data_IF_694394353300
#
_entry.id   IF_694394353300
#
_cell.length_a   1.000
_cell.length_b   1.000
_cell.length_c   1.000
_cell.angle_alpha   90.00
_cell.angle_beta   90.00
_cell.angle_gamma   90.00
#
_symmetry.space_group_name_H-M   'P 1'
#
loop_
_entity.id
_entity.type
_entity.pdbx_description
1 polymer ?
#
# COMPACT_ATOMS: atom_id res chain seq x y z
N UNK A 21 -8.08 14.16 -3.62
CA UNK A 21 -9.19 13.89 -2.67
C UNK A 21 -9.75 12.49 -2.89
N UNK A 22 -8.95 11.47 -2.69
CA UNK A 22 -9.44 10.08 -2.89
C UNK A 22 -9.28 9.27 -1.60
N UNK A 23 -10.14 8.31 -1.37
CA UNK A 23 -10.02 7.49 -0.12
C UNK A 23 -9.90 6.00 -0.49
N UNK A 24 -9.11 5.26 0.23
CA UNK A 24 -9.02 3.80 -0.04
C UNK A 24 -10.38 3.16 0.14
N UNK A 25 -10.75 2.24 -0.72
CA UNK A 25 -12.08 1.59 -0.59
C UNK A 25 -11.92 0.08 -0.47
N UNK A 26 -11.05 -0.50 -1.26
CA UNK A 26 -10.85 -1.97 -1.18
C UNK A 26 -9.45 -2.34 -1.66
N UNK A 27 -8.90 -3.41 -1.14
CA UNK A 27 -7.54 -3.80 -1.61
C UNK A 27 -7.44 -5.31 -1.82
N UNK A 28 -6.73 -5.71 -2.85
CA UNK A 28 -6.59 -7.16 -3.18
C UNK A 28 -5.15 -7.61 -2.97
N UNK A 29 -4.99 -8.82 -2.51
CA UNK A 29 -3.64 -9.35 -2.21
C UNK A 29 -2.87 -9.65 -3.48
N UNK A 30 -1.59 -9.39 -3.44
CA UNK A 30 -0.69 -9.93 -4.49
C UNK A 30 -0.54 -11.45 -4.27
N UNK A 31 -0.27 -12.17 -5.30
CA UNK A 31 -0.28 -13.66 -5.15
C UNK A 31 0.73 -14.07 -4.09
N UNK A 32 0.28 -14.86 -3.16
CA UNK A 32 1.20 -15.33 -2.07
C UNK A 32 0.93 -14.56 -0.77
N UNK A 33 0.01 -13.64 -0.77
CA UNK A 33 -0.30 -12.92 0.51
C UNK A 33 -1.83 -12.77 0.69
N UNK A 34 -2.30 -12.95 1.90
CA UNK A 34 -3.76 -12.77 2.17
C UNK A 34 -4.11 -11.27 2.15
N UNK A 35 -5.34 -10.94 1.82
CA UNK A 35 -5.71 -9.49 1.72
C UNK A 35 -5.54 -8.80 3.07
N UNK A 36 -5.91 -9.44 4.14
CA UNK A 36 -5.69 -8.82 5.47
C UNK A 36 -4.20 -8.56 5.68
N UNK A 37 -3.38 -9.51 5.32
CA UNK A 37 -1.91 -9.27 5.36
C UNK A 37 -1.56 -8.03 4.52
N UNK A 38 -2.14 -7.92 3.37
CA UNK A 38 -1.94 -6.69 2.54
C UNK A 38 -2.41 -5.45 3.31
N UNK A 39 -3.50 -5.55 4.02
CA UNK A 39 -4.03 -4.36 4.74
C UNK A 39 -3.09 -3.93 5.86
N UNK A 40 -2.54 -4.86 6.59
CA UNK A 40 -1.63 -4.47 7.69
C UNK A 40 -0.41 -3.75 7.13
N UNK A 41 0.22 -4.31 6.14
CA UNK A 41 1.37 -3.61 5.51
C UNK A 41 0.89 -2.36 4.77
N UNK A 42 -0.31 -2.40 4.25
CA UNK A 42 -0.89 -1.18 3.66
C UNK A 42 -0.88 -0.08 4.72
N UNK A 43 -1.07 -0.44 5.96
CA UNK A 43 -1.09 0.58 7.04
C UNK A 43 0.33 1.05 7.35
N UNK A 44 1.22 0.15 7.68
CA UNK A 44 2.55 0.60 8.17
C UNK A 44 3.30 1.34 7.05
N UNK A 45 3.12 0.92 5.83
CA UNK A 45 3.68 1.70 4.69
C UNK A 45 2.98 3.07 4.58
N UNK A 46 1.79 3.19 5.14
CA UNK A 46 1.00 4.44 4.95
C UNK A 46 0.97 5.28 6.24
N UNK A 47 1.76 4.94 7.21
CA UNK A 47 1.72 5.72 8.50
C UNK A 47 2.22 7.13 8.25
N UNK A 48 3.28 7.22 7.53
CA UNK A 48 4.00 8.52 7.39
C UNK A 48 3.59 9.23 6.09
N UNK A 49 2.70 8.65 5.33
CA UNK A 49 2.21 9.37 4.12
C UNK A 49 1.47 10.65 4.54
N UNK A 50 1.83 11.73 3.93
CA UNK A 50 1.16 13.02 4.25
C UNK A 50 0.04 13.28 3.25
N UNK A 51 -0.22 12.35 2.39
CA UNK A 51 -1.29 12.51 1.38
C UNK A 51 -2.66 12.31 2.04
N UNK A 52 -3.65 12.95 1.49
CA UNK A 52 -5.03 12.75 2.00
C UNK A 52 -5.37 11.26 1.97
N UNK A 53 -4.93 10.58 0.95
CA UNK A 53 -5.14 9.11 0.87
C UNK A 53 -4.39 8.40 2.01
N UNK A 54 -3.31 8.97 2.46
CA UNK A 54 -2.48 8.27 3.48
C UNK A 54 -3.34 7.93 4.70
N UNK A 55 -4.23 8.81 5.06
CA UNK A 55 -5.19 8.47 6.15
C UNK A 55 -6.28 7.54 5.64
N UNK A 56 -6.72 7.73 4.43
CA UNK A 56 -7.80 6.86 3.89
C UNK A 56 -7.35 5.39 3.87
N UNK A 57 -6.12 5.16 3.51
CA UNK A 57 -5.62 3.75 3.45
C UNK A 57 -5.54 3.14 4.85
N UNK A 58 -4.95 3.85 5.78
CA UNK A 58 -4.83 3.28 7.16
C UNK A 58 -6.22 3.03 7.75
N UNK A 59 -7.17 3.86 7.41
CA UNK A 59 -8.58 3.55 7.79
C UNK A 59 -9.13 2.40 6.93
N UNK A 60 -8.70 2.28 5.71
CA UNK A 60 -9.18 1.16 4.85
C UNK A 60 -8.84 -0.19 5.48
N UNK A 61 -7.66 -0.30 6.03
CA UNK A 61 -7.27 -1.57 6.70
C UNK A 61 -8.19 -1.86 7.88
N UNK A 62 -8.48 -0.86 8.67
CA UNK A 62 -9.26 -1.14 9.90
C UNK A 62 -10.71 -1.47 9.56
N UNK A 63 -11.33 -0.65 8.76
CA UNK A 63 -12.78 -0.84 8.48
C UNK A 63 -12.99 -2.08 7.61
N UNK A 64 -12.18 -2.26 6.62
CA UNK A 64 -12.44 -3.35 5.63
C UNK A 64 -12.14 -4.72 6.24
N UNK A 65 -11.03 -4.87 6.91
CA UNK A 65 -10.61 -6.26 7.29
C UNK A 65 -10.11 -6.33 8.73
N UNK A 66 -9.44 -5.31 9.20
CA UNK A 66 -8.73 -5.46 10.50
C UNK A 66 -8.41 -4.10 11.12
N UNK A 67 -9.17 -3.69 12.11
CA UNK A 67 -8.79 -2.48 12.88
C UNK A 67 -7.39 -2.67 13.47
N UNK A 68 -6.38 -2.30 12.75
CA UNK A 68 -4.99 -2.53 13.22
C UNK A 68 -4.16 -1.28 13.00
N UNK A 69 -3.02 -1.18 13.62
CA UNK A 69 -2.21 0.06 13.46
C UNK A 69 -0.74 -0.29 13.24
N UNK A 70 0.13 0.62 13.54
CA UNK A 70 1.59 0.39 13.30
C UNK A 70 2.27 -0.08 14.59
N UNK A 71 3.47 -0.60 14.47
CA UNK A 71 4.23 -1.01 15.69
C UNK A 71 5.70 -0.61 15.57
N UNK A 72 5.96 0.59 15.14
CA UNK A 72 7.37 1.05 15.01
C UNK A 72 7.99 1.28 16.41
N UNK A 73 7.23 1.87 17.29
CA UNK A 73 7.79 2.25 18.63
C UNK A 73 8.14 1.00 19.45
N UNK A 74 7.55 -0.12 19.12
CA UNK A 74 7.90 -1.36 19.86
C UNK A 74 9.14 -2.02 19.26
N UNK A 75 9.35 -1.82 17.98
CA UNK A 75 10.54 -2.44 17.33
C UNK A 75 11.61 -1.38 17.06
N UNK A 76 11.32 -0.15 17.35
CA UNK A 76 12.27 0.95 16.98
C UNK A 76 12.43 1.00 15.47
N UNK A 77 11.34 1.09 14.76
CA UNK A 77 11.41 1.10 13.27
C UNK A 77 11.46 2.53 12.74
N UNK A 78 11.63 2.69 11.46
CA UNK A 78 11.74 4.05 10.88
C UNK A 78 10.63 4.29 9.84
N UNK A 79 10.02 5.43 9.87
CA UNK A 79 8.99 5.75 8.84
C UNK A 79 9.66 6.45 7.65
N UNK A 80 9.19 6.20 6.46
CA UNK A 80 9.76 6.90 5.27
C UNK A 80 8.67 7.73 4.59
N UNK A 81 8.70 9.01 4.85
CA UNK A 81 7.65 9.92 4.32
C UNK A 81 7.53 9.79 2.81
N UNK A 82 6.39 10.11 2.26
CA UNK A 82 6.20 9.98 0.79
C UNK A 82 6.99 11.07 0.04
N UNK A 83 7.68 10.69 -0.99
CA UNK A 83 8.37 11.71 -1.83
C UNK A 83 7.75 11.75 -3.22
N UNK A 84 7.64 12.90 -3.81
CA UNK A 84 7.04 13.01 -5.17
C UNK A 84 8.01 12.48 -6.23
N UNK A 85 9.29 12.52 -5.96
CA UNK A 85 10.27 12.04 -6.97
C UNK A 85 10.03 10.56 -7.27
N UNK A 86 9.81 9.77 -6.26
CA UNK A 86 9.47 8.34 -6.50
C UNK A 86 7.95 8.16 -6.53
N UNK A 87 7.24 9.13 -6.08
CA UNK A 87 5.76 9.00 -6.00
C UNK A 87 5.39 7.80 -5.13
N UNK A 88 6.00 7.69 -3.98
CA UNK A 88 5.68 6.55 -3.07
C UNK A 88 6.21 6.79 -1.66
N UNK A 89 5.85 5.94 -0.74
CA UNK A 89 6.27 6.09 0.67
C UNK A 89 6.20 4.72 1.36
N UNK A 90 6.80 4.57 2.51
CA UNK A 90 6.72 3.24 3.19
C UNK A 90 7.46 3.28 4.53
N UNK A 91 7.69 2.14 5.09
CA UNK A 91 8.29 2.07 6.45
C UNK A 91 9.27 0.89 6.55
N UNK A 92 10.31 1.03 7.34
CA UNK A 92 11.16 -0.14 7.65
C UNK A 92 11.07 -0.46 9.13
N UNK A 93 10.90 -1.69 9.50
CA UNK A 93 10.90 -2.05 10.93
C UNK A 93 11.60 -3.39 11.13
N UNK A 94 12.13 -3.59 12.30
CA UNK A 94 12.73 -4.90 12.69
C UNK A 94 12.15 -6.06 11.87
N UNK A 95 10.88 -6.27 12.00
CA UNK A 95 10.27 -7.52 11.47
C UNK A 95 9.67 -7.32 10.07
N UNK A 96 9.66 -6.11 9.58
CA UNK A 96 9.02 -5.89 8.24
C UNK A 96 9.76 -4.81 7.46
N UNK A 97 9.79 -4.92 6.15
CA UNK A 97 10.25 -3.78 5.31
C UNK A 97 9.24 -3.59 4.17
N UNK A 98 8.32 -2.69 4.35
CA UNK A 98 7.17 -2.61 3.40
C UNK A 98 7.09 -1.22 2.78
N UNK A 99 6.67 -1.13 1.55
CA UNK A 99 6.46 0.22 0.95
C UNK A 99 5.12 0.27 0.22
N UNK A 100 4.61 1.46 0.01
CA UNK A 100 3.38 1.62 -0.79
C UNK A 100 3.56 2.77 -1.79
N UNK A 101 3.29 2.55 -3.03
CA UNK A 101 3.58 3.60 -4.05
C UNK A 101 2.67 3.41 -5.25
N UNK A 102 2.72 4.31 -6.19
CA UNK A 102 2.02 4.05 -7.47
C UNK A 102 2.55 2.74 -8.05
N UNK A 103 1.75 2.04 -8.80
CA UNK A 103 2.19 0.72 -9.32
C UNK A 103 3.49 0.89 -10.12
N UNK A 104 3.63 1.99 -10.80
CA UNK A 104 4.90 2.23 -11.54
C UNK A 104 6.08 2.32 -10.57
N UNK A 105 5.94 3.07 -9.51
CA UNK A 105 7.06 3.20 -8.53
C UNK A 105 7.29 1.88 -7.80
N UNK A 106 6.26 1.29 -7.28
CA UNK A 106 6.45 0.04 -6.50
C UNK A 106 6.97 -1.09 -7.39
N UNK A 107 6.43 -1.22 -8.56
CA UNK A 107 6.89 -2.30 -9.47
C UNK A 107 8.37 -2.15 -9.78
N UNK A 108 8.80 -0.95 -10.03
CA UNK A 108 10.27 -0.71 -10.17
C UNK A 108 10.97 -1.08 -8.87
N UNK A 109 10.35 -0.79 -7.76
CA UNK A 109 10.99 -1.10 -6.44
C UNK A 109 11.08 -2.62 -6.22
N UNK A 110 10.10 -3.36 -6.67
CA UNK A 110 10.20 -4.85 -6.50
C UNK A 110 11.34 -5.41 -7.33
N UNK A 111 11.42 -5.04 -8.57
CA UNK A 111 12.54 -5.54 -9.40
C UNK A 111 13.88 -5.05 -8.85
N UNK A 112 13.91 -3.86 -8.31
CA UNK A 112 15.19 -3.36 -7.73
C UNK A 112 15.55 -4.16 -6.48
N UNK A 113 14.57 -4.55 -5.73
CA UNK A 113 14.81 -5.45 -4.59
C UNK A 113 15.38 -6.77 -5.10
N UNK A 114 15.06 -7.11 -6.31
CA UNK A 114 15.37 -8.47 -6.81
C UNK A 114 14.14 -9.34 -6.63
N UNK A 115 13.00 -8.72 -6.49
CA UNK A 115 11.75 -9.52 -6.24
C UNK A 115 10.79 -9.34 -7.42
N UNK A 116 9.57 -9.79 -7.28
CA UNK A 116 8.63 -9.75 -8.44
C UNK A 116 7.19 -9.44 -7.99
N UNK A 117 6.41 -8.86 -8.86
CA UNK A 117 4.98 -8.54 -8.53
C UNK A 117 4.03 -9.49 -9.29
N UNK A 118 2.90 -9.76 -8.68
CA UNK A 118 1.92 -10.69 -9.29
C UNK A 118 1.19 -10.02 -10.44
N UNK A 119 1.21 -10.62 -11.60
CA UNK A 119 0.54 -9.98 -12.77
C UNK A 119 -0.98 -9.93 -12.57
N UNK A 120 -1.53 -10.92 -11.93
CA UNK A 120 -3.01 -10.90 -11.72
C UNK A 120 -3.37 -9.67 -10.91
N UNK A 121 -2.50 -9.28 -10.02
CA UNK A 121 -2.80 -8.09 -9.19
C UNK A 121 -2.45 -6.80 -9.92
N UNK A 122 -1.32 -6.77 -10.58
CA UNK A 122 -1.05 -5.60 -11.46
C UNK A 122 -2.21 -5.42 -12.45
N UNK A 123 -2.77 -6.49 -12.94
CA UNK A 123 -4.02 -6.34 -13.74
C UNK A 123 -5.14 -5.76 -12.88
N UNK A 124 -5.37 -6.31 -11.71
CA UNK A 124 -6.40 -5.73 -10.81
C UNK A 124 -6.11 -4.25 -10.53
N UNK A 125 -4.86 -3.90 -10.43
CA UNK A 125 -4.50 -2.45 -10.36
C UNK A 125 -5.02 -1.73 -11.60
N UNK A 126 -4.88 -2.36 -12.74
CA UNK A 126 -5.33 -1.72 -14.00
C UNK A 126 -6.85 -1.58 -13.98
N UNK A 127 -7.52 -2.54 -13.42
CA UNK A 127 -9.00 -2.49 -13.33
C UNK A 127 -9.44 -1.37 -12.39
N UNK A 128 -8.72 -1.15 -11.33
CA UNK A 128 -9.04 -0.01 -10.43
C UNK A 128 -8.89 1.31 -11.20
N UNK A 129 -7.92 1.40 -12.06
CA UNK A 129 -7.77 2.65 -12.87
C UNK A 129 -8.97 2.81 -13.81
N UNK A 130 -9.39 1.76 -14.47
CA UNK A 130 -10.51 1.89 -15.44
C UNK A 130 -11.80 2.29 -14.73
N UNK A 131 -11.95 1.89 -13.51
CA UNK A 131 -13.12 2.33 -12.71
C UNK A 131 -12.87 3.74 -12.15
N UNK A 132 -11.70 4.28 -12.37
CA UNK A 132 -11.42 5.66 -11.92
C UNK A 132 -10.87 5.62 -10.50
N UNK A 133 -10.32 4.51 -10.10
CA UNK A 133 -9.75 4.40 -8.73
C UNK A 133 -8.22 4.41 -8.81
N UNK A 134 -7.56 4.64 -7.71
CA UNK A 134 -6.07 4.73 -7.76
C UNK A 134 -5.44 3.51 -7.09
N UNK A 135 -4.90 2.64 -7.87
CA UNK A 135 -4.26 1.43 -7.34
C UNK A 135 -2.90 1.77 -6.73
N UNK A 136 -2.80 1.73 -5.43
CA UNK A 136 -1.45 1.78 -4.80
C UNK A 136 -0.98 0.35 -4.58
N UNK A 137 0.23 0.05 -4.91
CA UNK A 137 0.75 -1.31 -4.64
C UNK A 137 1.61 -1.29 -3.38
N UNK A 138 1.41 -2.22 -2.49
CA UNK A 138 2.27 -2.30 -1.29
C UNK A 138 3.08 -3.58 -1.34
N UNK A 139 4.33 -3.51 -0.97
CA UNK A 139 5.17 -4.72 -1.00
C UNK A 139 5.69 -5.01 0.40
N UNK A 140 6.10 -6.22 0.62
CA UNK A 140 6.80 -6.55 1.87
C UNK A 140 8.03 -7.42 1.50
N UNK A 141 9.17 -7.07 2.00
CA UNK A 141 10.42 -7.69 1.47
C UNK A 141 10.63 -7.22 0.03
N UNK A 142 10.84 -8.13 -0.89
CA UNK A 142 11.06 -7.72 -2.31
C UNK A 142 9.84 -8.04 -3.17
N UNK A 143 8.76 -8.46 -2.57
CA UNK A 143 7.59 -8.87 -3.40
C UNK A 143 6.39 -7.98 -3.08
N UNK A 144 5.36 -8.09 -3.86
CA UNK A 144 4.15 -7.27 -3.57
C UNK A 144 3.18 -8.06 -2.70
N UNK A 145 2.65 -7.45 -1.68
CA UNK A 145 1.69 -8.16 -0.81
C UNK A 145 0.26 -7.85 -1.24
N UNK A 146 0.07 -6.77 -1.94
CA UNK A 146 -1.27 -6.55 -2.60
C UNK A 146 -1.39 -5.11 -3.12
N UNK A 147 -2.49 -4.80 -3.78
CA UNK A 147 -2.75 -3.39 -4.20
C UNK A 147 -3.87 -2.80 -3.34
N UNK A 148 -3.74 -1.55 -3.01
CA UNK A 148 -4.87 -0.85 -2.35
C UNK A 148 -5.58 0.02 -3.38
N UNK A 149 -6.78 -0.32 -3.74
CA UNK A 149 -7.49 0.47 -4.77
C UNK A 149 -8.32 1.56 -4.11
N UNK A 150 -8.03 2.79 -4.41
CA UNK A 150 -8.72 3.91 -3.73
C UNK A 150 -9.78 4.48 -4.68
N UNK A 151 -10.92 4.85 -4.18
CA UNK A 151 -11.98 5.35 -5.10
C UNK A 151 -12.30 6.81 -4.82
N UNK A 152 -12.93 7.47 -5.75
CA UNK A 152 -13.30 8.90 -5.56
C UNK A 152 -14.57 9.01 -4.72
N UNK A 153 -14.66 10.01 -3.89
CA UNK A 153 -15.86 10.16 -3.03
C UNK A 153 -16.55 11.50 -3.31
N UNK A 154 -17.83 11.58 -3.07
CA UNK A 154 -18.58 12.83 -3.37
C UNK A 154 -18.85 13.60 -2.08
N UNK A 155 -18.64 14.89 -2.08
CA UNK A 155 -18.89 15.69 -0.86
C UNK A 155 -20.31 16.27 -0.89
N UNK A 156 -20.94 16.37 0.25
CA UNK A 156 -22.33 16.91 0.29
C UNK A 156 -23.26 16.01 -0.50
#
# INVERSE_FOLDING_TARGET
MGHHHHHHHHHHSSGHGGRHNRQASEFIPAQGVDEKTLADAAQLASLADETPEGRSIVILAKQRFNLRERDVQSLHATFVPFTAQSRMSGINIDNRMIRKGSVDAIRRHVEANGGHFPTDVDQKVDQVARQGATPLVVVEGSRVLGVIALKDIVKG
#
